data_IF_180822119960
#
_entry.id   IF_180822119960
#
_cell.length_a   1.000
_cell.length_b   1.000
_cell.length_c   1.000
_cell.angle_alpha   90.00
_cell.angle_beta   90.00
_cell.angle_gamma   90.00
#
_symmetry.space_group_name_H-M   'P 1'
#
loop_
_entity.id
_entity.type
_entity.pdbx_description
1 polymer ?
#
# COMPACT_ATOMS: atom_id res chain seq x y z
N UNK A 1 -4.33 -7.86 -14.91
CA UNK A 1 -2.73 -7.96 -14.30
C UNK A 1 -2.98 -9.36 -13.11
N UNK A 2 -1.83 -10.04 -12.68
CA UNK A 2 -1.83 -10.69 -11.81
C UNK A 2 -1.34 -10.22 -10.69
N UNK A 3 -2.07 -10.79 -8.83
CA UNK A 3 -1.34 -10.01 -7.80
C UNK A 3 -0.11 -10.43 -7.53
N UNK A 4 0.21 -11.59 -7.73
CA UNK A 4 1.57 -12.19 -7.14
C UNK A 4 2.66 -11.62 -8.45
N UNK A 5 2.49 -11.31 -9.66
CA UNK A 5 3.47 -10.93 -10.30
C UNK A 5 3.57 -9.03 -9.85
N UNK A 6 3.22 -8.44 -9.68
CA UNK A 6 3.02 -7.28 -8.90
C UNK A 6 3.91 -6.99 -7.11
N UNK A 7 3.49 -8.39 -6.45
CA UNK A 7 4.68 -8.55 -5.53
C UNK A 7 5.81 -8.66 -5.25
N UNK A 8 5.93 -9.96 -6.90
CA UNK A 8 7.07 -10.24 -6.96
C UNK A 8 8.08 -8.77 -7.10
N UNK A 9 7.54 -7.88 -7.55
CA UNK A 9 8.70 -6.66 -7.69
C UNK A 9 8.94 -5.82 -6.42
N UNK A 10 8.76 -5.99 -5.49
CA UNK A 10 8.95 -6.05 -4.51
C UNK A 10 9.85 -7.23 -3.66
N UNK A 11 11.19 -6.78 -2.81
CA UNK A 11 11.88 -8.04 -2.38
C UNK A 11 10.94 -7.56 -0.65
N UNK A 12 9.96 -8.42 -0.73
CA UNK A 12 9.45 -8.13 0.77
C UNK A 12 10.09 -7.87 1.92
N UNK A 13 10.98 -9.29 1.80
CA UNK A 13 11.63 -9.89 2.63
C UNK A 13 12.51 -9.03 3.36
N UNK A 14 13.27 -7.94 3.22
CA UNK A 14 13.72 -7.04 3.18
C UNK A 14 13.72 -5.51 3.85
N UNK A 15 12.14 -5.61 3.83
CA UNK A 15 11.54 -4.32 4.77
C UNK A 15 11.28 -4.42 5.80
N UNK A 16 11.58 -3.89 6.86
CA UNK A 16 11.50 -3.28 7.72
C UNK A 16 10.59 -3.19 8.57
N UNK A 17 9.18 -4.06 8.09
CA UNK A 17 7.91 -3.31 8.25
C UNK A 17 7.14 -4.81 9.32
N UNK A 18 6.56 -4.70 10.37
CA UNK A 18 5.35 -5.35 10.86
C UNK A 18 4.49 -6.11 9.49
N UNK A 19 4.11 -7.16 10.06
CA UNK A 19 3.46 -8.29 9.00
C UNK A 19 1.79 -7.31 8.74
N UNK A 20 1.49 -6.50 9.57
CA UNK A 20 0.29 -5.44 9.54
C UNK A 20 0.55 -4.54 8.57
N UNK A 21 1.71 -3.85 8.55
CA UNK A 21 2.50 -2.59 7.70
C UNK A 21 2.42 -3.37 6.27
N UNK A 22 3.02 -4.05 5.83
CA UNK A 22 3.35 -4.80 4.66
C UNK A 22 1.88 -5.50 3.65
N UNK A 23 0.70 -6.25 4.95
CA UNK A 23 -0.81 -6.07 4.39
C UNK A 23 -1.08 -5.28 4.04
N UNK A 24 -1.66 -4.00 4.60
CA UNK A 24 -1.64 -2.89 4.19
C UNK A 24 -0.95 -1.72 2.96
N UNK A 25 0.51 -1.82 2.82
CA UNK A 25 1.12 -1.68 1.66
C UNK A 25 0.91 -2.42 0.36
N UNK A 26 0.63 -3.77 0.67
CA UNK A 26 0.17 -4.34 -0.43
C UNK A 26 -1.05 -4.10 -0.71
N UNK A 27 -2.40 -3.59 0.15
CA UNK A 27 -3.82 -3.19 -0.34
C UNK A 27 -3.48 -1.96 -0.91
N UNK A 28 -2.59 -0.96 -0.50
CA UNK A 28 -2.45 0.17 -1.27
C UNK A 28 -1.86 0.04 -2.84
N UNK A 29 -1.05 -1.16 -3.04
CA UNK A 29 -0.58 -1.30 -4.53
C UNK A 29 -1.21 -1.57 -5.16
N UNK A 30 -2.07 -2.94 -4.36
CA UNK A 30 -2.88 -3.39 -5.22
C UNK A 30 -4.39 -2.17 -6.48
N UNK A 31 -5.01 -1.53 -4.98
CA UNK A 31 -5.74 -0.20 -5.60
C UNK A 31 -4.90 0.75 -6.37
N UNK A 32 -3.67 1.12 -6.22
CA UNK A 32 -2.81 1.53 -7.13
C UNK A 32 -3.25 0.73 -8.41
N UNK A 33 -2.60 -0.23 -8.81
CA UNK A 33 -3.03 -1.22 -9.94
C UNK A 33 -3.78 -0.83 -10.51
N UNK A 34 -4.66 -1.06 -9.85
CA UNK A 34 -6.40 -0.89 -10.62
C UNK A 34 -6.78 -0.06 -10.95
N UNK A 35 -6.04 1.08 -10.06
CA UNK A 35 -6.76 2.53 -10.74
C UNK A 35 -5.48 3.06 -12.30
N UNK A 36 -4.61 2.55 -11.84
CA UNK A 36 -3.57 2.64 -13.14
C UNK A 36 -4.26 2.21 -14.75
N UNK A 37 -4.64 0.59 -14.05
CA UNK A 37 -4.93 -0.39 -15.14
C UNK A 37 -6.67 0.36 -15.74
N UNK A 38 -7.27 0.66 -14.82
CA UNK A 38 -8.92 1.68 -15.73
C UNK A 38 -8.69 3.08 -15.65
N UNK A 39 -7.21 3.23 -15.87
CA UNK A 39 -6.81 5.07 -16.34
C UNK A 39 -7.29 5.26 -17.82
N UNK A 40 -8.65 6.03 -17.90
CA UNK A 40 -9.68 6.35 -18.96
C UNK A 40 -10.59 5.09 -19.27
N UNK A 41 -10.63 4.47 -18.60
CA UNK A 41 -12.37 3.80 -18.87
C UNK A 41 -13.25 4.11 -17.81
N UNK A 42 -12.57 4.11 -16.73
CA UNK A 42 -13.65 4.75 -15.38
C UNK A 42 -13.44 6.34 -15.17
N UNK A 43 -14.44 7.08 -14.29
CA UNK A 43 -13.94 7.98 -13.56
C UNK A 43 -13.01 8.15 -13.10
N UNK A 44 -11.89 8.97 -12.88
CA UNK A 44 -10.93 9.29 -12.12
C UNK A 44 -11.39 8.93 -10.17
N UNK A 45 -12.46 9.61 -10.03
CA UNK A 45 -13.52 9.70 -8.83
C UNK A 45 -13.61 8.57 -8.24
N UNK A 46 -14.06 7.13 -9.17
CA UNK A 46 -14.68 5.87 -8.70
C UNK A 46 -13.30 5.14 -7.96
N UNK A 47 -12.37 5.43 -8.71
CA UNK A 47 -11.24 4.46 -7.60
C UNK A 47 -10.56 5.34 -6.27
N UNK A 48 -10.54 7.13 -6.46
CA UNK A 48 -10.05 7.93 -5.84
C UNK A 48 -10.27 7.34 -3.92
N UNK A 49 -11.56 6.99 -3.62
CA UNK A 49 -12.21 7.07 -2.20
C UNK A 49 -11.11 5.70 -1.96
N UNK A 50 -10.88 4.71 -2.40
CA UNK A 50 -10.39 3.17 -2.55
C UNK A 50 -9.00 3.81 -2.22
N UNK A 51 -8.61 4.34 -3.14
CA UNK A 51 -6.92 4.40 -3.15
C UNK A 51 -6.85 5.24 -1.96
N UNK A 52 -7.28 6.48 -1.61
CA UNK A 52 -7.39 7.15 -0.42
C UNK A 52 -7.45 7.04 0.88
N UNK A 53 -7.95 5.73 0.83
CA UNK A 53 -9.03 4.95 1.96
C UNK A 53 -7.47 3.77 2.30
N UNK A 54 -6.85 3.17 1.33
CA UNK A 54 -5.75 2.52 1.56
C UNK A 54 -4.25 3.18 1.83
N UNK A 55 -3.99 3.94 1.47
CA UNK A 55 -3.16 5.03 1.62
C UNK A 55 -3.41 5.81 3.27
N UNK A 56 -4.30 6.17 3.72
CA UNK A 56 -4.44 6.81 4.57
C UNK A 56 -4.13 5.42 6.01
N UNK A 57 -4.79 4.72 5.83
CA UNK A 57 -4.99 3.22 6.58
C UNK A 57 -3.36 2.65 6.68
N UNK A 58 -2.52 2.71 5.89
CA UNK A 58 -1.17 2.71 5.60
C UNK A 58 -0.31 3.73 6.34
N UNK A 59 -0.59 5.10 6.06
CA UNK A 59 0.10 6.17 7.28
C UNK A 59 0.32 6.38 8.56
N UNK A 60 -1.37 5.76 8.94
CA UNK A 60 -1.54 5.98 9.91
C UNK A 60 -0.78 4.61 10.61
N UNK A 61 -0.90 3.43 10.39
CA UNK A 61 -0.28 2.40 10.92
C UNK A 61 1.28 2.39 11.12
N UNK A 62 1.70 3.33 9.42
CA UNK A 62 3.29 3.80 9.51
C UNK A 62 3.23 4.53 11.19
N UNK A 63 2.49 5.90 11.56
CA UNK A 63 2.94 6.80 12.35
C UNK A 63 3.26 5.72 14.06
N UNK A 64 2.24 4.86 14.05
CA UNK A 64 2.01 4.69 15.57
C UNK A 64 2.67 2.93 15.54
N UNK A 65 3.27 3.10 14.43
CA UNK A 65 3.80 1.40 14.70
C UNK A 65 5.59 1.64 15.02
N UNK A 66 6.28 1.32 15.83
CA UNK A 66 7.63 1.42 16.56
C UNK A 66 8.51 0.71 14.91
N UNK A 67 7.68 -0.62 15.38
CA UNK A 67 8.87 -1.74 13.96
C UNK A 67 8.45 -0.86 12.65
N UNK A 68 7.13 0.05 12.24
CA UNK A 68 7.46 0.56 10.76
C UNK A 68 7.85 1.70 10.65
N UNK A 69 8.16 2.93 11.41
CA UNK A 69 8.24 4.02 11.59
C UNK A 69 9.54 3.73 12.19
N UNK A 70 10.32 2.95 12.16
CA UNK A 70 12.06 2.66 12.19
C UNK A 70 12.08 3.01 13.54
N UNK A 71 11.64 3.35 14.92
CA UNK A 71 11.47 3.58 16.37
C UNK A 71 12.17 5.03 16.36
N UNK A 72 11.50 5.54 16.22
CA UNK A 72 12.54 7.22 16.86
C UNK A 72 13.37 7.11 17.92
N UNK A 73 14.94 6.76 17.97
CA UNK A 73 15.86 6.60 19.12
C UNK A 73 15.87 8.39 19.02
N UNK A 74 15.30 8.71 20.14
CA UNK A 74 15.63 9.93 21.24
C UNK A 74 17.31 9.76 21.93
#
# INVERSE_FOLDING_TARGET
>A
MNREALLKLWNMDEIPACDKGMELAQAFLVSAGDAVYHLGTEEPGDRLTELAAAYTAMTEHYEDCDNCNGGAEE
#
